data_IF_813307304708
#
_entry.id   IF_813307304708
#
_cell.length_a   1.000
_cell.length_b   1.000
_cell.length_c   1.000
_cell.angle_alpha   90.00
_cell.angle_beta   90.00
_cell.angle_gamma   90.00
#
_symmetry.space_group_name_H-M   'P 1'
#
loop_
_entity.id
_entity.type
_entity.pdbx_description
1 polymer ?
#
# COMPACT_ATOMS: atom_id res chain seq x y z
N UNK A 1 0.49 -26.18 -3.73
CA UNK A 1 0.15 -25.27 -4.77
C UNK A 1 -0.59 -24.21 -4.51
N UNK A 2 0.01 -22.77 -5.52
CA UNK A 2 -0.63 -21.21 -4.90
C UNK A 2 -2.09 -21.22 -4.36
N UNK A 3 -2.77 -20.39 -3.75
CA UNK A 3 -3.85 -20.32 -3.42
C UNK A 3 -4.80 -19.42 -4.12
N UNK A 4 -6.10 -19.91 -5.16
CA UNK A 4 -6.63 -18.94 -5.55
C UNK A 4 -6.95 -17.83 -4.88
N UNK A 5 -7.54 -16.64 -5.45
CA UNK A 5 -7.73 -15.63 -5.22
C UNK A 5 -9.10 -15.75 -3.87
N UNK A 6 -9.94 -16.54 -3.95
CA UNK A 6 -10.95 -16.49 -3.19
C UNK A 6 -10.31 -17.26 -2.51
N UNK A 7 -9.78 -18.06 -2.21
CA UNK A 7 -8.90 -18.49 -0.80
C UNK A 7 -7.55 -17.79 -0.12
N UNK A 8 -7.23 -16.69 -1.07
CA UNK A 8 -6.19 -15.52 -0.59
C UNK A 8 -7.12 -14.91 0.51
N UNK A 9 -8.55 -14.22 -0.26
CA UNK A 9 -9.18 -13.58 0.38
C UNK A 9 -9.91 -13.98 1.75
N UNK A 10 -10.16 -15.43 1.87
CA UNK A 10 -10.98 -15.79 2.55
C UNK A 10 -9.98 -16.10 4.05
N UNK A 11 -8.50 -16.40 3.63
CA UNK A 11 -7.42 -17.10 4.67
C UNK A 11 -7.03 -15.70 5.60
N UNK A 12 -7.06 -14.52 4.43
CA UNK A 12 -6.01 -13.29 4.95
C UNK A 12 -6.59 -13.07 6.40
N UNK A 13 -5.63 -12.50 7.26
CA UNK A 13 -6.27 -12.13 8.71
C UNK A 13 -4.95 -10.84 8.94
N UNK A 14 -4.86 -9.69 9.28
CA UNK A 14 -4.78 -9.07 10.54
C UNK A 14 -3.70 -9.50 10.98
N UNK A 15 -2.52 -10.03 10.98
CA UNK A 15 -1.36 -10.74 11.93
C UNK A 15 -0.55 -9.82 12.03
N UNK A 16 -0.04 -9.92 13.70
CA UNK A 16 0.68 -8.87 14.21
C UNK A 16 2.18 -9.33 14.73
N UNK A 17 1.88 -10.51 15.30
CA UNK A 17 2.98 -11.58 15.94
C UNK A 17 3.92 -12.10 14.46
N UNK A 18 5.11 -12.43 14.10
CA UNK A 18 6.23 -12.83 13.00
C UNK A 18 7.07 -13.47 13.32
N UNK A 19 7.39 -14.84 12.77
CA UNK A 19 8.55 -15.62 13.29
C UNK A 19 9.45 -14.75 12.70
N UNK A 20 10.54 -14.67 13.21
CA UNK A 20 11.59 -14.29 13.10
C UNK A 20 12.65 -15.30 11.75
N UNK A 21 12.61 -14.99 10.38
CA UNK A 21 12.35 -15.61 9.15
C UNK A 21 12.52 -14.50 8.30
N UNK A 22 13.72 -14.41 7.19
CA UNK A 22 13.52 -13.26 6.50
C UNK A 22 13.06 -13.71 5.09
N UNK A 23 12.44 -12.62 4.38
CA UNK A 23 11.43 -12.90 3.22
C UNK A 23 13.02 -13.06 2.04
N UNK A 24 12.84 -13.97 0.89
CA UNK A 24 13.65 -14.20 -0.37
C UNK A 24 13.58 -13.28 -1.29
N UNK A 25 14.18 -12.25 -1.77
CA UNK A 25 14.31 -11.44 -2.18
C UNK A 25 13.04 -11.30 -3.82
N UNK A 26 13.92 -12.72 -4.02
CA UNK A 26 12.47 -13.23 -5.16
C UNK A 26 10.80 -13.49 -4.85
N UNK A 27 10.46 -13.49 -3.96
CA UNK A 27 8.99 -13.43 -3.07
C UNK A 27 9.15 -12.08 -2.54
N UNK A 28 9.82 -11.49 -2.37
CA UNK A 28 9.40 -9.74 -2.39
C UNK A 28 9.11 -9.13 -3.69
N UNK A 29 9.93 -9.35 -4.38
CA UNK A 29 9.65 -9.05 -5.95
C UNK A 29 8.57 -9.42 -6.55
N UNK A 30 8.17 -10.88 -6.36
CA UNK A 30 6.96 -10.87 -6.90
C UNK A 30 5.92 -10.45 -6.47
N UNK A 31 5.70 -10.31 -5.04
CA UNK A 31 4.81 -9.47 -4.40
C UNK A 31 4.39 -8.06 -4.99
N UNK A 32 5.72 -7.35 -4.90
CA UNK A 32 5.58 -5.73 -4.88
C UNK A 32 4.90 -6.22 -6.88
N UNK A 33 5.80 -6.53 -7.65
CA UNK A 33 5.36 -6.61 -8.94
C UNK A 33 3.65 -6.82 -9.05
N UNK A 34 3.31 -7.98 -8.46
CA UNK A 34 1.64 -8.03 -8.41
C UNK A 34 0.81 -6.58 -7.96
N UNK A 35 1.49 -6.22 -6.82
CA UNK A 35 0.84 -5.17 -6.01
C UNK A 35 0.96 -4.02 -7.13
N UNK A 36 1.84 -3.58 -8.01
CA UNK A 36 1.82 -2.58 -9.20
C UNK A 36 1.54 -2.76 -9.98
N UNK A 37 0.57 -4.05 -10.68
CA UNK A 37 -0.51 -3.97 -11.49
C UNK A 37 -1.72 -3.85 -10.95
N UNK A 38 -1.63 -3.33 -10.04
CA UNK A 38 -3.23 -2.56 -9.77
C UNK A 38 -3.44 -1.80 -10.89
N UNK A 39 -5.13 -1.30 -10.77
CA UNK A 39 -4.93 -0.48 -12.01
C UNK A 39 -5.02 1.22 -11.58
N UNK A 40 -5.28 2.09 -12.56
CA UNK A 40 -5.46 3.76 -11.90
C UNK A 40 -6.50 4.19 -12.86
N UNK A 41 -6.20 5.64 -12.48
CA UNK A 41 -7.49 6.35 -13.50
C UNK A 41 -6.04 6.67 -14.40
N UNK A 42 -6.95 6.15 -15.95
CA UNK A 42 -5.87 6.81 -17.20
C UNK A 42 -4.69 6.13 -17.18
N UNK A 43 -4.29 4.74 -16.37
CA UNK A 43 -2.88 4.46 -15.94
C UNK A 43 -1.75 5.37 -15.96
N UNK A 44 -2.73 6.33 -14.78
CA UNK A 44 -0.95 7.64 -14.71
C UNK A 44 -0.61 7.33 -13.34
N UNK A 45 -0.92 6.06 -12.69
CA UNK A 45 -0.25 5.41 -11.53
C UNK A 45 0.80 6.78 -10.37
N UNK A 46 -0.41 7.29 -10.16
CA UNK A 46 0.12 8.29 -9.15
C UNK A 46 -0.14 7.40 -7.40
N UNK A 47 0.96 6.64 -7.69
CA UNK A 47 1.53 5.87 -6.32
C UNK A 47 2.78 5.34 -6.17
N UNK A 48 3.31 5.36 -5.34
CA UNK A 48 4.72 4.50 -4.73
C UNK A 48 4.45 3.71 -3.84
N UNK A 49 5.64 2.90 -4.15
CA UNK A 49 5.10 0.77 -2.65
C UNK A 49 6.86 1.54 -2.33
N UNK A 50 7.03 2.24 -1.46
CA UNK A 50 8.17 1.71 -0.47
C UNK A 50 8.29 0.52 0.57
N UNK A 51 9.26 -0.47 0.21
CA UNK A 51 9.91 -1.31 1.08
C UNK A 51 10.98 -1.14 1.96
N UNK A 52 10.47 -1.27 3.30
CA UNK A 52 11.07 -1.27 3.96
C UNK A 52 12.00 -2.40 4.81
N UNK A 53 13.13 -2.94 5.15
CA UNK A 53 13.78 -3.97 5.58
C UNK A 53 15.00 -3.15 6.42
N UNK A 54 15.32 -1.99 6.52
CA UNK A 54 15.84 -1.29 6.63
C UNK A 54 15.62 -1.02 8.93
N UNK A 55 16.32 -1.70 9.54
CA UNK A 55 15.57 -1.69 11.26
C UNK A 55 15.52 -0.10 11.55
N UNK A 56 16.65 0.71 11.10
CA UNK A 56 16.38 1.82 11.51
C UNK A 56 15.56 2.72 11.32
N UNK A 57 14.51 2.55 9.86
CA UNK A 57 13.94 3.36 9.15
C UNK A 57 12.19 2.37 9.77
N UNK A 58 12.40 1.04 10.54
CA UNK A 58 11.12 0.66 11.31
C UNK A 58 11.04 1.17 12.63
N UNK A 59 12.19 1.43 13.28
CA UNK A 59 12.19 1.93 14.66
C UNK A 59 11.51 3.34 14.37
N UNK A 60 11.94 4.37 13.22
CA UNK A 60 11.32 5.49 12.76
C UNK A 60 10.13 5.32 12.81
N UNK A 61 9.48 4.70 11.99
CA UNK A 61 7.88 4.12 11.75
C UNK A 61 7.38 3.93 12.89
N UNK A 62 8.06 2.97 13.88
CA UNK A 62 7.59 2.76 15.04
C UNK A 62 7.43 3.87 15.67
N UNK A 63 8.50 4.86 16.04
CA UNK A 63 8.72 6.11 16.89
C UNK A 63 7.31 7.04 16.10
N UNK A 64 6.63 7.03 15.09
CA UNK A 64 5.42 7.22 14.56
C UNK A 64 4.31 7.25 14.55
N UNK A 65 4.26 5.69 15.15
CA UNK A 65 2.83 4.68 15.47
C UNK A 65 2.78 4.40 16.68
N UNK A 66 3.47 3.90 17.41
CA UNK A 66 3.31 2.87 18.73
C UNK A 66 2.86 1.68 17.75
N UNK A 67 3.32 1.09 16.93
CA UNK A 67 2.54 0.08 16.60
C UNK A 67 3.80 -1.35 16.57
N UNK A 68 3.78 -2.07 17.40
CA UNK A 68 5.34 -3.33 17.47
C UNK A 68 5.44 -4.11 16.57
N UNK A 69 4.49 -4.73 15.57
CA UNK A 69 4.40 -5.33 14.40
C UNK A 69 5.11 -4.47 13.16
N UNK A 70 5.56 -3.26 13.49
CA UNK A 70 6.46 -2.63 12.46
C UNK A 70 7.86 -2.94 12.90
N UNK A 71 8.19 -3.27 14.26
CA UNK A 71 9.38 -3.72 14.11
C UNK A 71 10.16 -4.93 14.21
N UNK A 72 8.34 -5.76 14.61
CA UNK A 72 9.14 -7.37 14.57
C UNK A 72 8.69 -7.76 12.97
N UNK A 73 7.59 -7.23 12.33
CA UNK A 73 7.77 -8.05 11.37
C UNK A 73 9.28 -7.97 10.43
N UNK A 74 9.59 -9.04 9.34
CA UNK A 74 10.81 -8.61 8.60
C UNK A 74 10.66 -8.09 7.38
N UNK A 75 9.65 -7.55 7.43
CA UNK A 75 9.14 -6.09 6.16
C UNK A 75 8.23 -5.17 6.17
N UNK A 76 8.31 -4.11 6.08
CA UNK A 76 7.10 -2.79 6.00
C UNK A 76 6.55 -2.55 4.82
N UNK A 77 5.96 -2.56 4.27
CA UNK A 77 5.00 -1.73 3.15
C UNK A 77 4.89 -0.18 3.40
N UNK A 78 5.00 0.64 2.95
CA UNK A 78 4.38 2.35 3.13
C UNK A 78 4.24 2.33 1.59
N UNK A 79 2.94 2.22 2.03
CA UNK A 79 1.83 2.78 0.53
C UNK A 79 2.18 4.56 0.43
N UNK A 80 2.35 5.07 -0.59
CA UNK A 80 2.24 6.30 -1.03
C UNK A 80 1.22 6.50 -1.95
N UNK A 81 0.14 7.93 -1.88
CA UNK A 81 -0.26 8.50 -2.46
C UNK A 81 0.02 9.95 -3.09
N UNK A 82 0.27 9.87 -4.51
CA UNK A 82 1.20 11.20 -5.74
C UNK A 82 0.05 12.13 -5.67
N UNK A 83 0.56 13.15 -6.20
CA UNK A 83 -0.57 14.55 -5.79
C UNK A 83 -0.28 15.33 -6.77
N UNK A 84 0.85 15.15 -7.54
CA UNK A 84 1.27 16.12 -8.42
C UNK A 84 -0.09 15.99 -9.78
N UNK A 85 -0.10 16.95 -10.45
CA UNK A 85 -0.93 17.32 -11.73
C UNK A 85 -1.21 16.05 -12.80
N UNK A 86 0.33 15.73 -13.15
CA UNK A 86 0.82 14.59 -13.57
C UNK A 86 2.29 13.80 -12.54
N UNK A 87 2.69 12.44 -12.46
CA UNK A 87 3.34 12.11 -12.74
C UNK A 87 4.67 12.91 -13.42
N UNK A 88 5.80 12.59 -12.68
CA UNK A 88 7.50 13.21 -12.95
C UNK A 88 7.68 12.17 -14.65
N UNK A 89 7.04 10.75 -13.81
CA UNK A 89 7.41 9.51 -15.30
C UNK A 89 6.64 9.77 -16.59
N UNK A 90 5.24 10.51 -16.30
CA UNK A 90 4.12 10.40 -16.90
C UNK A 90 4.16 10.45 -18.13
N UNK A 91 4.91 10.86 -18.89
CA UNK A 91 5.78 10.64 -20.58
C UNK A 91 5.74 8.89 -20.79
N UNK A 92 6.82 9.15 -20.28
CA UNK A 92 7.25 7.88 -20.45
C UNK A 92 6.19 6.55 -20.24
N UNK A 93 5.24 6.31 -19.10
CA UNK A 93 4.82 5.40 -18.90
C UNK A 93 3.06 6.06 -19.91
N UNK A 94 2.40 7.19 -20.26
CA UNK A 94 1.40 7.59 -20.79
C UNK A 94 1.80 7.64 -22.26
N UNK A 95 2.98 8.32 -23.01
CA UNK A 95 3.13 9.04 -24.20
C UNK A 95 2.89 10.73 -23.75
N UNK A 96 3.11 11.33 -24.84
CA UNK A 96 2.92 12.69 -24.78
C UNK A 96 1.06 13.37 -24.86
N UNK A 97 0.75 12.70 -25.74
CA UNK A 97 -0.60 12.86 -25.77
C UNK A 97 -1.49 12.73 -24.94
N UNK A 98 -1.24 11.58 -24.09
CA UNK A 98 -2.29 11.80 -23.10
C UNK A 98 -1.68 12.11 -21.64
N UNK A 99 -0.59 12.22 -21.63
CA UNK A 99 -0.16 13.10 -20.46
C UNK A 99 -0.20 14.18 -20.61
N UNK A 100 -0.60 15.71 -21.69
CA UNK A 100 -1.20 16.26 -21.72
C UNK A 100 -2.73 16.51 -21.58
N UNK A 101 -3.70 15.26 -21.72
CA UNK A 101 -5.24 15.09 -21.11
C UNK A 101 -5.18 15.29 -19.79
N UNK A 102 -4.17 14.08 -19.36
CA UNK A 102 -4.10 14.40 -18.30
C UNK A 102 -3.85 15.52 -16.81
N UNK A 103 -3.27 15.73 -17.70
CA UNK A 103 -2.58 17.48 -17.04
C UNK A 103 -3.80 18.37 -17.76
N UNK A 104 -4.47 18.27 -18.61
CA UNK A 104 -5.37 19.30 -18.36
C UNK A 104 -6.51 18.97 -17.61
N UNK A 105 -7.01 17.79 -17.28
CA UNK A 105 -7.73 16.99 -16.47
C UNK A 105 -7.90 17.11 -15.08
N UNK A 106 -6.43 17.19 -14.33
CA UNK A 106 -6.13 17.65 -13.41
C UNK A 106 -5.90 18.75 -13.12
N UNK A 107 -5.36 19.86 -14.13
CA UNK A 107 -4.57 21.14 -13.47
C UNK A 107 -5.72 22.01 -13.14
N UNK A 108 -6.54 21.87 -13.28
CA UNK A 108 -8.13 22.62 -12.30
C UNK A 108 -8.57 21.95 -11.15
N UNK A 109 -7.51 21.09 -10.85
CA UNK A 109 -8.01 20.88 -9.21
C UNK A 109 -7.72 21.14 -7.76
N UNK A 110 -7.98 21.21 -6.90
CA UNK A 110 -7.56 21.70 -6.18
C UNK A 110 -6.78 20.56 -5.04
N UNK A 111 -5.39 20.84 -4.27
CA UNK A 111 -4.54 19.86 -3.65
C UNK A 111 -5.51 18.74 -2.85
N UNK A 112 -6.20 19.20 -2.73
CA UNK A 112 -7.25 18.12 -1.47
C UNK A 112 -7.67 16.99 -2.92
N UNK A 113 -8.23 17.57 -3.94
CA UNK A 113 -8.50 16.78 -4.93
C UNK A 113 -7.68 15.49 -5.58
N UNK A 114 -5.81 16.00 -5.46
CA UNK A 114 -5.18 15.42 -6.09
C UNK A 114 -4.52 14.21 -5.24
N UNK A 115 -4.54 14.36 -3.91
CA UNK A 115 -4.53 13.79 -2.68
C UNK A 115 -5.63 12.71 -2.49
N UNK A 116 -6.37 12.97 -3.00
CA UNK A 116 -7.67 12.14 -3.24
C UNK A 116 -7.36 10.74 -4.02
N UNK A 117 -6.72 11.54 -5.20
CA UNK A 117 -6.69 10.86 -6.49
C UNK A 117 -5.72 9.63 -6.35
N UNK A 118 -4.56 10.28 -5.93
CA UNK A 118 -3.38 9.83 -5.24
C UNK A 118 -3.32 8.24 -3.92
N UNK A 119 -4.38 9.58 -2.85
CA UNK A 119 -4.84 7.76 -1.92
C UNK A 119 -5.83 6.61 -2.78
N UNK A 120 -6.54 7.59 -3.73
CA UNK A 120 -7.39 6.03 -4.06
C UNK A 120 -6.46 5.02 -5.09
N UNK A 121 -5.61 5.60 -5.39
CA UNK A 121 -4.61 4.68 -6.52
C UNK A 121 -3.71 3.85 -5.75
N UNK A 122 -3.76 4.39 -4.73
CA UNK A 122 -2.63 3.89 -3.63
C UNK A 122 -3.38 2.74 -2.89
N UNK A 123 -4.46 3.06 -2.11
CA UNK A 123 -5.42 1.95 -1.79
C UNK A 123 -5.38 1.05 -2.57
N UNK A 124 -5.51 0.94 -3.97
CA UNK A 124 -5.41 -0.22 -5.16
C UNK A 124 -4.62 -1.02 -4.67
N UNK A 125 -3.17 -0.59 -4.84
CA UNK A 125 -1.84 -1.01 -4.88
C UNK A 125 -2.07 -1.80 -3.33
N UNK A 126 -2.45 -1.35 -2.13
CA UNK A 126 -2.42 -2.22 -0.71
C UNK A 126 -3.62 -3.08 -1.09
N UNK A 127 -4.82 -3.14 -1.79
CA UNK A 127 -5.49 -4.40 -1.89
C UNK A 127 -4.72 -5.33 -2.18
N UNK A 128 -4.07 -5.32 -3.53
CA UNK A 128 -3.57 -6.07 -4.87
C UNK A 128 -2.50 -6.66 -3.43
N UNK A 129 -1.37 -6.19 -2.77
CA UNK A 129 -0.44 -6.41 -2.29
C UNK A 129 -0.84 -7.30 -0.92
N UNK A 130 -1.86 -7.07 -0.24
CA UNK A 130 -2.21 -8.41 0.70
C UNK A 130 -2.35 -9.29 0.25
N UNK A 131 -3.47 -9.50 -0.85
CA UNK A 131 -3.44 -10.53 -1.79
C UNK A 131 -2.09 -11.67 -1.95
N UNK A 132 -1.52 -10.93 -2.72
CA UNK A 132 0.16 -11.00 -3.36
C UNK A 132 0.76 -11.78 -2.28
N UNK A 133 0.40 -10.92 -1.30
CA UNK A 133 1.39 -11.28 0.44
C UNK A 133 0.80 -12.76 0.62
N UNK A 134 -0.19 -12.99 0.89
CA UNK A 134 -1.06 -14.09 1.45
C UNK A 134 -0.69 -14.82 0.33
N UNK A 135 -1.10 -15.14 -0.86
CA UNK A 135 -0.45 -15.80 -2.21
C UNK A 135 0.82 -16.78 -1.80
N UNK A 136 1.53 -15.45 -1.50
CA UNK A 136 3.26 -16.14 -0.82
C UNK A 136 3.22 -16.99 0.52
N UNK A 137 2.13 -17.13 1.08
CA UNK A 137 2.54 -17.75 2.25
C UNK A 137 2.77 -16.65 3.42
N UNK A 138 3.19 -15.27 3.32
CA UNK A 138 3.12 -14.12 4.33
C UNK A 138 1.94 -13.43 5.01
N UNK A 139 2.06 -13.61 6.13
CA UNK A 139 0.68 -12.66 6.95
C UNK A 139 0.58 -11.22 7.04
N UNK A 140 0.22 -10.32 6.69
CA UNK A 140 0.22 -8.90 6.89
C UNK A 140 -0.81 -8.49 7.86
N UNK A 141 -0.22 -7.40 8.24
CA UNK A 141 -0.99 -6.07 9.33
C UNK A 141 -1.29 -4.70 8.89
N UNK A 142 -2.24 -4.49 7.92
CA UNK A 142 -2.68 -3.51 7.21
C UNK A 142 -3.14 -2.23 8.48
N UNK A 143 -2.25 -0.67 8.46
CA UNK A 143 -2.59 -0.48 9.48
C UNK A 143 -2.54 1.58 8.97
N UNK A 144 -3.85 2.19 9.70
CA UNK A 144 -3.90 3.55 9.46
C UNK A 144 -3.98 4.39 11.06
N UNK A 145 -3.28 3.95 11.73
CA UNK A 145 -2.62 4.86 13.01
C UNK A 145 -1.47 4.71 13.40
N UNK A 146 -1.27 6.31 12.71
CA UNK A 146 -0.02 6.90 12.79
C UNK A 146 0.34 8.09 12.34
N UNK A 147 1.41 8.74 12.58
CA UNK A 147 1.61 10.26 12.44
C UNK A 147 2.44 10.57 11.04
N UNK A 148 1.38 11.02 10.39
CA UNK A 148 1.65 10.91 8.98
C UNK A 148 3.25 11.57 8.47
N UNK A 149 3.41 12.96 9.16
CA UNK A 149 4.71 13.18 9.12
C UNK A 149 5.68 12.77 9.71
N UNK A 150 5.61 11.80 10.33
CA UNK A 150 6.77 11.15 10.95
C UNK A 150 6.77 9.67 10.30
N UNK A 151 6.19 8.94 9.84
CA UNK A 151 6.15 7.84 8.41
C UNK A 151 6.54 8.70 7.33
N UNK A 152 6.76 9.69 6.67
CA UNK A 152 7.18 10.96 5.56
C UNK A 152 8.44 10.76 5.84
N UNK A 153 9.22 11.37 7.27
CA UNK A 153 10.43 11.62 7.91
C UNK A 153 10.94 10.03 7.94
N UNK A 154 10.62 9.36 8.14
CA UNK A 154 11.11 8.08 8.43
C UNK A 154 11.65 7.59 6.99
N UNK A 155 11.01 7.52 5.84
CA UNK A 155 10.87 7.32 4.40
C UNK A 155 11.79 8.30 3.32
N UNK A 156 12.38 9.67 4.09
CA UNK A 156 13.35 10.63 3.07
C UNK A 156 12.08 10.98 2.62
N UNK A 157 10.65 11.58 2.92
CA UNK A 157 9.66 12.15 2.52
C UNK A 157 9.27 13.81 3.00
N UNK A 158 10.08 13.92 4.02
CA UNK A 158 9.56 15.19 4.53
C UNK A 158 9.60 16.26 3.98
N UNK A 159 9.84 16.45 2.89
CA UNK A 159 10.43 17.60 2.18
C UNK A 159 9.51 17.81 0.77
N UNK A 160 8.29 16.88 0.62
CA UNK A 160 7.35 16.61 -0.21
C UNK A 160 5.73 16.37 0.47
N UNK A 161 5.24 17.47 -0.08
CA UNK A 161 3.85 18.04 0.09
C UNK A 161 2.84 17.56 -0.92
N UNK A 162 3.65 16.48 -2.12
CA UNK A 162 2.87 15.91 -3.30
C UNK A 162 2.73 14.80 -2.73
N UNK A 163 3.01 13.99 -1.41
CA UNK A 163 3.24 12.70 -0.83
C UNK A 163 2.10 12.82 -0.15
N UNK A 164 1.57 11.57 0.04
CA UNK A 164 0.24 11.13 1.01
C UNK A 164 0.58 9.40 1.48
N UNK A 165 1.06 9.53 2.57
CA UNK A 165 0.47 8.27 3.31
C UNK A 165 -0.57 7.40 3.30
N UNK A 166 -1.02 6.17 2.23
CA UNK A 166 -2.20 5.69 2.77
C UNK A 166 -2.43 4.61 3.36
N UNK A 167 -1.08 3.92 3.38
CA UNK A 167 -1.24 2.82 4.16
C UNK A 167 -0.03 2.12 4.90
N UNK A 168 0.33 1.70 5.92
CA UNK A 168 1.39 1.31 6.25
C UNK A 168 1.26 -0.36 6.60
N UNK A 169 1.85 -1.38 5.99
CA UNK A 169 1.44 -2.70 6.09
C UNK A 169 2.47 -3.40 6.62
N UNK A 170 2.70 -4.22 7.85
CA UNK A 170 3.92 -4.90 8.22
C UNK A 170 3.44 -6.36 7.61
N UNK A 171 4.71 -7.27 7.27
CA UNK A 171 4.76 -8.20 6.67
C UNK A 171 5.48 -9.20 6.70
N UNK A 172 5.30 -10.56 7.09
CA UNK A 172 5.99 -11.99 7.45
C UNK A 172 5.52 -12.91 7.53
N UNK A 173 6.13 -14.08 8.00
CA UNK A 173 5.71 -15.24 8.07
C UNK A 173 5.14 -15.42 9.63
N UNK A 174 3.38 -15.80 9.95
CA UNK A 174 3.13 -15.78 10.66
C UNK A 174 3.18 -16.54 12.25
N UNK A 175 3.50 -16.25 13.14
CA UNK A 175 3.49 -16.61 14.21
C UNK A 175 2.04 -16.99 15.09
N UNK A 176 1.41 -16.50 14.43
CA UNK A 176 -0.17 -16.38 15.24
C UNK A 176 -1.10 -16.87 14.31
N UNK A 177 -2.15 -17.46 14.51
CA UNK A 177 -3.70 -17.43 13.76
C UNK A 177 -4.91 -17.02 13.90
N UNK A 178 -4.98 -15.70 13.69
CA UNK A 178 -6.17 -14.30 14.66
C UNK A 178 -8.00 -15.43 13.99
N UNK A 179 -8.38 -15.38 14.60
CA UNK A 179 -9.62 -16.24 14.13
C UNK A 179 -10.30 -14.83 13.07
N UNK A 180 -11.25 -15.13 12.26
CA UNK A 180 -11.87 -14.29 11.08
C UNK A 180 -12.79 -13.52 12.19
N UNK A 181 -12.90 -12.25 11.99
CA UNK A 181 -13.40 -11.36 13.14
C UNK A 181 -14.84 -11.22 12.61
N UNK A 182 -15.69 -11.93 11.37
CA UNK A 182 -16.56 -11.88 10.88
C UNK A 182 -16.63 -10.69 9.72
N UNK A 183 -17.81 -10.44 9.28
CA UNK A 183 -18.30 -9.16 8.31
C UNK A 183 -19.48 -8.95 8.56
N UNK A 184 -20.22 -7.49 8.19
CA UNK A 184 -21.44 -7.12 8.37
C UNK A 184 -21.86 -7.64 6.74
N UNK A 185 -23.18 -8.49 7.07
CA UNK A 185 -23.66 -9.15 5.58
C UNK A 185 -24.48 -8.32 5.08
N UNK A 186 -24.96 -7.35 5.83
CA UNK A 186 -26.59 -6.11 5.27
C UNK A 186 -25.57 -4.68 4.90
N UNK A 187 -24.02 -5.20 4.17
CA UNK A 187 -23.69 -3.83 3.27
C UNK A 187 -23.93 -3.76 2.14
N UNK A 188 -24.25 -4.94 1.28
CA UNK A 188 -24.68 -4.77 0.02
C UNK A 188 -26.07 -3.89 0.13
N UNK A 189 -26.03 -2.91 -0.90
CA UNK A 189 -27.40 -2.36 -1.23
C UNK A 189 -27.56 -2.19 -2.99
N UNK A 190 -28.39 -2.98 -3.07
CA UNK A 190 -28.98 -3.23 -4.73
C UNK A 190 -29.33 -1.85 -4.94
N UNK A 191 -29.29 -0.97 -6.66
CA UNK A 191 -29.56 0.35 -6.93
C UNK A 191 -29.77 1.11 -6.05
N UNK A 192 -30.40 1.46 -5.17
CA UNK A 192 -30.25 2.74 -4.16
C UNK A 192 -30.12 3.03 -2.54
N UNK A 193 -29.27 3.32 -2.42
CA UNK A 193 -28.82 3.73 -0.87
C UNK A 193 -30.60 4.63 -0.06
#
# INVERSE_FOLDING_TARGET
MALTVSEAIAQRRATRQYKDAPIPDETLDLIVNNALEAPSAFNAQMRDLVVVRDQAVKQAIFDASGQQQFLDAPVVFVVVGRSEVVPEDAEEILGAELTEKVRGFNGSASAAKLREIGIRDAMLVAGFLLLAAQEQGLSTSPTTGWNEDGVKKAIGLEARDDRSIALVIAAGYADEHPEHPGRAINRRVDDKY
#
